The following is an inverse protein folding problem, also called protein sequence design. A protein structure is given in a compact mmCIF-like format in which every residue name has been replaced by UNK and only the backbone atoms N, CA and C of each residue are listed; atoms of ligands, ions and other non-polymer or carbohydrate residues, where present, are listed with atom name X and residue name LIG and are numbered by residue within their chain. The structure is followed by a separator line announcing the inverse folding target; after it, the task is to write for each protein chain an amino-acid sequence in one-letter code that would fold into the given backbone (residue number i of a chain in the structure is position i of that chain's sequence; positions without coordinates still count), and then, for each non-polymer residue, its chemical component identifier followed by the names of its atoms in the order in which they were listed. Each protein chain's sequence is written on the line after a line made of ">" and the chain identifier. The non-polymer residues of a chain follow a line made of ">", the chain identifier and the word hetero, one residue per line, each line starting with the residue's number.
data_IF_985155802447
#
_entry.id   IF_985155802447
#
_cell.length_a   1.000
_cell.length_b   1.000
_cell.length_c   1.000
_cell.angle_alpha   90.00
_cell.angle_beta   90.00
_cell.angle_gamma   90.00
#
_symmetry.space_group_name_H-M   'P 1'
#
loop_
_entity.id
_entity.type
_entity.pdbx_description
1 polymer ?
#
# COMPACT_ATOMS: atom_id res chain seq x y z
N UNK A 1 31.75 3.14 -3.34
CA UNK A 1 30.72 2.22 -3.02
C UNK A 1 30.20 0.25 -2.85
N UNK A 2 30.11 0.17 -1.97
CA UNK A 2 29.69 -1.59 -1.54
C UNK A 2 28.05 -2.10 -1.44
N UNK A 3 28.61 -3.12 -2.13
CA UNK A 3 26.92 -4.25 -2.85
C UNK A 3 27.49 -5.50 -2.33
N UNK A 4 26.35 -6.23 -1.69
CA UNK A 4 26.50 -7.66 -1.84
C UNK A 4 25.64 -7.57 -3.52
N UNK A 5 27.02 -8.72 -4.22
CA UNK A 5 26.23 -9.25 -5.45
C UNK A 5 26.93 -10.84 -5.50
N UNK A 6 26.01 -11.56 -6.08
CA UNK A 6 26.48 -12.63 -6.65
C UNK A 6 27.39 -13.05 -7.25
N UNK A 7 28.86 -13.53 -6.76
CA UNK A 7 29.97 -13.76 -7.76
C UNK A 7 30.06 -15.03 -8.27
N UNK A 8 30.15 -15.35 -9.73
CA UNK A 8 30.10 -16.29 -10.31
C UNK A 8 31.37 -16.81 -10.27
N UNK A 9 32.62 -16.46 -9.40
CA UNK A 9 33.88 -17.37 -9.46
C UNK A 9 33.68 -17.67 -7.74
N UNK A 10 32.88 -17.25 -6.92
CA UNK A 10 32.66 -17.83 -5.38
C UNK A 10 32.08 -18.33 -5.36
N UNK A 11 30.58 -18.61 -6.63
CA UNK A 11 29.46 -19.26 -6.12
C UNK A 11 28.74 -19.02 -5.13
N UNK A 12 28.54 -17.71 -4.46
CA UNK A 12 27.80 -17.24 -3.42
C UNK A 12 27.83 -15.56 -3.52
N UNK A 13 26.97 -15.30 -2.87
CA UNK A 13 27.08 -13.56 -2.65
C UNK A 13 27.49 -12.94 -1.95
N UNK A 14 29.12 -12.34 -2.42
CA UNK A 14 30.05 -11.58 -1.71
C UNK A 14 30.07 -10.37 -1.83
N UNK A 15 30.48 -9.11 -0.94
CA UNK A 15 30.99 -7.84 -0.82
C UNK A 15 31.54 -7.79 -2.12
N UNK A 16 31.27 -7.03 -3.44
CA UNK A 16 31.84 -6.01 -4.25
C UNK A 16 32.26 -4.87 -4.10
N UNK A 17 33.26 -3.97 -4.34
CA UNK A 17 33.60 -2.82 -4.58
C UNK A 17 33.11 -2.02 -5.74
N UNK A 18 32.50 -0.85 -5.74
CA UNK A 18 32.88 0.15 -7.32
C UNK A 18 34.14 0.09 -7.78
N UNK A 19 34.64 -0.02 -8.60
CA UNK A 19 36.18 0.24 -9.20
C UNK A 19 36.14 1.04 -10.23
N UNK A 20 34.89 0.95 -11.01
CA UNK A 20 35.14 1.99 -12.25
C UNK A 20 33.09 2.67 -12.49
N UNK A 21 32.83 3.62 -12.07
CA UNK A 21 31.74 4.35 -11.90
C UNK A 21 30.85 4.41 -13.32
N UNK A 22 31.52 4.87 -14.13
CA UNK A 22 31.41 4.91 -15.31
C UNK A 22 30.35 3.82 -16.24
N UNK A 23 30.94 2.07 -16.13
CA UNK A 23 31.32 0.96 -16.84
C UNK A 23 30.34 0.22 -15.96
N UNK A 24 29.92 0.51 -13.86
CA UNK A 24 29.65 0.21 -13.57
C UNK A 24 30.38 -1.40 -12.63
N UNK A 25 31.27 -0.95 -13.07
CA UNK A 25 32.27 -2.17 -12.78
C UNK A 25 32.32 -2.69 -11.47
N UNK A 26 32.15 -3.95 -10.96
CA UNK A 26 32.68 -4.18 -9.48
C UNK A 26 33.33 -5.16 -8.96
N UNK A 27 34.29 -5.13 -8.53
CA UNK A 27 35.08 -6.00 -7.95
C UNK A 27 34.77 -6.71 -6.79
N UNK A 28 34.89 -8.09 -6.57
CA UNK A 28 34.47 -8.99 -5.72
C UNK A 28 35.70 -8.63 -4.48
N UNK A 29 35.48 -8.50 -3.53
CA UNK A 29 36.53 -8.77 -2.61
C UNK A 29 37.36 -9.71 -2.45
N UNK A 30 36.45 -10.82 -2.20
CA UNK A 30 37.09 -12.31 -2.01
C UNK A 30 38.02 -12.69 -3.11
N UNK A 31 37.88 -12.63 -4.13
CA UNK A 31 38.51 -13.54 -5.15
C UNK A 31 39.14 -12.49 -5.90
N UNK A 32 38.62 -10.82 -6.04
CA UNK A 32 38.82 -10.11 -7.14
C UNK A 32 38.65 -10.05 -8.42
N UNK A 33 37.58 -11.21 -9.04
CA UNK A 33 36.96 -11.09 -10.36
C UNK A 33 36.07 -9.63 -10.07
N UNK A 34 35.87 -8.99 -11.53
CA UNK A 34 35.12 -7.97 -11.49
C UNK A 34 34.20 -8.18 -12.84
N UNK A 35 33.19 -7.32 -12.22
CA UNK A 35 32.10 -8.06 -13.28
C UNK A 35 31.06 -6.45 -13.25
N UNK A 36 30.19 -6.37 -14.47
CA UNK A 36 29.69 -5.02 -14.73
C UNK A 36 28.22 -5.71 -14.40
N UNK A 37 27.69 -4.94 -13.09
CA UNK A 37 26.33 -4.38 -12.36
C UNK A 37 25.58 -3.10 -12.85
N UNK A 38 24.87 -3.27 -14.10
CA UNK A 38 23.95 -2.26 -14.70
C UNK A 38 23.00 -2.11 -13.65
N UNK A 39 22.32 -0.85 -13.24
CA UNK A 39 21.30 -0.42 -12.74
C UNK A 39 20.09 -0.98 -13.16
N UNK A 40 19.51 -1.25 -12.72
CA UNK A 40 18.07 -1.40 -12.92
C UNK A 40 17.28 -0.30 -13.74
N UNK A 41 17.15 -0.24 -14.90
CA UNK A 41 16.07 0.61 -15.73
C UNK A 41 14.66 0.84 -14.75
N UNK A 42 14.92 2.12 -14.44
CA UNK A 42 13.43 2.24 -14.18
C UNK A 42 12.38 3.14 -15.09
N UNK A 43 11.29 3.08 -14.56
CA UNK A 43 10.41 3.59 -15.42
C UNK A 43 9.37 4.62 -14.67
N UNK A 44 8.63 6.05 -14.92
CA UNK A 44 8.00 6.52 -14.22
C UNK A 44 6.88 6.16 -14.85
N UNK A 45 5.39 5.43 -13.91
CA UNK A 45 4.41 5.11 -14.12
C UNK A 45 3.53 6.55 -13.51
N UNK A 46 2.10 6.51 -14.98
CA UNK A 46 1.17 7.55 -14.25
C UNK A 46 0.33 6.78 -12.94
N UNK A 47 0.04 7.90 -11.77
CA UNK A 47 -0.55 7.16 -10.97
C UNK A 47 -1.90 8.00 -10.77
N UNK A 48 -3.39 7.21 -10.33
CA UNK A 48 -4.86 8.29 -10.29
C UNK A 48 -5.14 7.37 -8.53
N UNK A 49 -4.42 8.23 -7.58
CA UNK A 49 -5.14 7.82 -6.40
C UNK A 49 -6.67 8.45 -6.22
N UNK A 50 -7.31 7.28 -5.61
CA UNK A 50 -8.51 7.83 -4.98
C UNK A 50 -9.11 7.72 -3.54
N UNK A 51 -9.78 8.95 -3.28
CA UNK A 51 -9.93 9.12 -1.79
C UNK A 51 -11.21 9.09 -1.53
N UNK A 52 -12.05 8.46 -1.19
CA UNK A 52 -13.38 8.66 -1.13
C UNK A 52 -13.79 8.97 -2.89
N UNK A 53 -14.29 10.46 -2.74
CA UNK A 53 -15.32 11.10 -3.85
C UNK A 53 -14.12 12.16 -5.27
N UNK A 54 -12.79 12.12 -4.27
CA UNK A 54 -11.74 13.22 -4.86
C UNK A 54 -10.52 12.00 -5.52
N UNK A 55 -10.34 12.31 -6.52
CA UNK A 55 -9.13 11.48 -7.32
C UNK A 55 -7.83 13.00 -6.95
N UNK A 56 -6.64 12.36 -6.97
CA UNK A 56 -5.48 13.26 -7.19
C UNK A 56 -4.34 12.21 -8.40
N UNK A 57 -4.00 13.07 -9.01
CA UNK A 57 -2.75 12.85 -10.15
C UNK A 57 -1.69 12.26 -9.23
N UNK A 58 -0.47 11.20 -9.64
CA UNK A 58 0.11 11.59 -9.06
C UNK A 58 1.42 10.31 -9.85
N UNK A 59 2.52 9.93 -9.83
CA UNK A 59 3.49 8.98 -10.04
C UNK A 59 3.85 8.06 -9.09
N UNK A 60 4.48 6.88 -9.74
CA UNK A 60 5.08 5.61 -9.21
C UNK A 60 6.01 5.85 -9.70
N UNK A 61 7.23 5.22 -9.75
CA UNK A 61 8.79 5.06 -9.85
C UNK A 61 8.88 3.39 -9.56
N UNK A 62 9.29 2.80 -10.61
CA UNK A 62 9.15 0.92 -10.32
C UNK A 62 10.03 0.74 -11.87
N UNK A 63 10.89 -0.30 -11.12
CA UNK A 63 11.90 -0.98 -11.79
C UNK A 63 11.10 -1.50 -13.62
N UNK A 64 11.55 -1.37 -14.38
CA UNK A 64 11.23 -1.75 -15.82
C UNK A 64 10.61 -3.18 -16.06
N UNK A 65 11.44 -3.90 -15.02
CA UNK A 65 11.49 -5.75 -15.26
C UNK A 65 10.29 -5.80 -14.12
N UNK A 66 9.31 -4.95 -13.23
CA UNK A 66 8.74 -5.43 -12.07
C UNK A 66 7.18 -5.68 -12.51
N UNK A 67 6.33 -6.70 -12.23
CA UNK A 67 5.11 -6.74 -12.26
C UNK A 67 4.24 -6.16 -11.42
N UNK A 68 3.45 -5.86 -11.56
CA UNK A 68 2.86 -5.03 -10.46
C UNK A 68 1.80 -5.42 -10.79
N UNK A 69 0.58 -6.04 -9.53
CA UNK A 69 -0.83 -6.41 -9.58
C UNK A 69 -1.80 -5.87 -8.32
N UNK A 70 -2.96 -6.15 -9.12
CA UNK A 70 -3.89 -5.43 -7.99
C UNK A 70 -3.72 -5.89 -6.56
N UNK A 71 -4.12 -4.90 -5.44
CA UNK A 71 -4.09 -5.65 -4.23
C UNK A 71 -2.93 -4.78 -3.51
N UNK A 72 -1.59 -4.88 -4.64
CA UNK A 72 -0.64 -4.38 -4.03
C UNK A 72 -0.51 -2.90 -3.53
N UNK A 73 0.15 -2.63 -2.57
CA UNK A 73 0.39 -1.55 -2.04
C UNK A 73 1.94 -0.78 -2.82
N UNK A 74 1.90 0.14 -3.52
CA UNK A 74 2.75 0.57 -3.74
C UNK A 74 2.76 2.04 -2.88
N UNK A 75 3.90 3.33 -2.85
CA UNK A 75 3.82 4.80 -2.44
C UNK A 75 4.05 5.47 -4.00
N UNK A 76 2.97 6.55 -3.83
CA UNK A 76 2.70 7.11 -4.86
C UNK A 76 3.06 8.71 -4.24
N UNK A 77 3.85 9.24 -5.34
CA UNK A 77 4.42 10.98 -5.84
C UNK A 77 3.12 11.60 -5.94
N UNK A 78 2.80 12.30 -4.96
CA UNK A 78 1.58 13.51 -5.91
C UNK A 78 2.17 15.18 -5.06
N UNK A 79 1.23 16.10 -5.33
CA UNK A 79 1.96 17.57 -5.65
C UNK A 79 2.19 17.83 -4.12
N UNK A 80 1.90 17.62 -3.01
CA UNK A 80 1.81 17.44 -1.74
C UNK A 80 2.69 16.48 -0.94
N UNK A 81 3.82 15.83 -1.43
CA UNK A 81 4.22 14.79 -0.96
C UNK A 81 3.90 13.34 -1.57
N UNK A 82 4.07 12.56 -0.23
CA UNK A 82 3.96 10.84 -0.85
C UNK A 82 2.46 10.23 -0.02
N UNK A 83 2.12 9.34 -0.78
CA UNK A 83 0.86 8.64 -0.18
C UNK A 83 1.03 7.16 -0.52
N UNK A 84 0.47 6.34 0.51
CA UNK A 84 0.51 4.59 0.48
C UNK A 84 -1.06 4.50 -0.82
N UNK A 85 -0.62 4.45 -1.53
CA UNK A 85 -2.21 3.84 -2.36
C UNK A 85 -2.34 1.85 -2.79
N UNK A 86 -2.75 1.05 -2.52
CA UNK A 86 -3.61 0.08 -2.85
C UNK A 86 -4.29 -0.07 -3.96
N UNK A 87 -3.72 -0.84 -5.23
CA UNK A 87 -3.23 -1.14 -7.11
C UNK A 87 -5.11 -1.34 -7.16
N UNK A 88 -5.98 -1.02 -7.82
CA UNK A 88 -7.04 -1.36 -7.98
C UNK A 88 -7.40 -1.58 -9.30
N UNK A 89 -6.65 -1.08 -10.19
CA UNK A 89 -6.36 -1.41 -12.06
C UNK A 89 -5.39 -0.97 -12.40
N UNK A 90 -5.03 -1.59 -13.31
CA UNK A 90 -3.49 -1.61 -13.90
C UNK A 90 -4.41 -1.15 -15.68
N UNK A 91 -4.00 0.65 -16.33
CA UNK A 91 -4.32 0.60 -17.49
C UNK A 91 -3.35 0.02 -18.16
N UNK A 92 -3.24 -0.53 -19.13
CA UNK A 92 -2.06 -0.69 -20.53
C UNK A 92 -1.91 0.43 -20.94
N UNK A 93 -1.19 0.20 -21.63
CA UNK A 93 -0.98 1.90 -23.36
C UNK A 93 -1.89 1.45 -24.43
N UNK A 94 -2.68 0.49 -24.56
CA UNK A 94 -4.00 0.29 -26.25
C UNK A 94 -5.13 0.38 -25.14
N UNK A 95 -5.35 1.06 -23.98
CA UNK A 95 -6.24 1.30 -23.02
C UNK A 95 -7.11 0.20 -22.55
N UNK A 96 -7.18 -1.18 -22.44
CA UNK A 96 -7.14 -2.45 -21.36
C UNK A 96 -7.12 -1.78 -20.28
N UNK A 97 -8.12 -2.82 -19.48
CA UNK A 97 -8.06 -2.60 -17.86
C UNK A 97 -7.37 -4.11 -17.09
N UNK A 98 -6.82 -4.14 -16.77
CA UNK A 98 -5.94 -5.82 -16.16
C UNK A 98 -5.17 -6.06 -14.96
N UNK A 99 -5.94 -6.40 -13.70
CA UNK A 99 -4.99 -6.74 -12.91
C UNK A 99 -3.82 -7.30 -12.46
N UNK A 100 -3.03 -7.59 -13.25
CA UNK A 100 -1.68 -7.95 -13.64
C UNK A 100 -0.92 -7.32 -15.00
N UNK A 101 0.20 -6.64 -14.61
CA UNK A 101 1.14 -6.04 -15.76
C UNK A 101 2.33 -5.93 -15.37
N UNK A 102 3.44 -5.69 -16.52
CA UNK A 102 4.59 -5.64 -16.75
C UNK A 102 4.78 -4.52 -16.35
N UNK A 103 5.47 -3.41 -15.71
CA UNK A 103 5.59 -2.06 -15.58
C UNK A 103 5.86 -1.29 -17.19
N UNK A 104 6.63 -1.84 -17.90
CA UNK A 104 6.67 -1.43 -18.90
C UNK A 104 5.62 -1.22 -19.77
N UNK A 105 4.25 -1.93 -20.06
CA UNK A 105 3.69 -1.80 -20.80
C UNK A 105 2.52 -1.13 -20.50
N UNK A 106 2.50 -0.76 -19.09
CA UNK A 106 1.28 0.25 -18.13
C UNK A 106 1.85 1.29 -18.35
N UNK A 107 0.33 1.95 -18.86
CA UNK A 107 -0.11 3.92 -19.12
C UNK A 107 -0.09 4.06 -17.52
N UNK A 108 -0.92 3.37 -16.76
CA UNK A 108 -1.58 4.47 -16.04
C UNK A 108 -2.22 2.93 -14.27
N UNK A 109 -1.55 3.74 -13.57
CA UNK A 109 -2.04 2.94 -12.58
C UNK A 109 -3.10 3.67 -11.28
N UNK A 110 -4.24 2.69 -11.16
CA UNK A 110 -5.42 3.10 -10.80
C UNK A 110 -4.95 2.67 -8.93
N UNK A 111 -5.59 3.81 -8.33
CA UNK A 111 -5.25 3.59 -6.62
C UNK A 111 -6.29 3.57 -6.24
N UNK A 112 -6.68 3.27 -4.77
CA UNK A 112 -7.11 3.60 -3.51
C UNK A 112 -6.29 4.39 -2.43
N UNK A 113 -6.53 5.43 -1.91
CA UNK A 113 -5.63 5.46 -0.62
C UNK A 113 -5.72 4.85 0.31
N UNK A 114 -4.84 3.82 0.81
CA UNK A 114 -5.08 3.17 1.80
C UNK A 114 -4.07 3.77 3.79
N UNK A 115 -3.11 5.15 2.79
CA UNK A 115 -2.28 5.23 4.21
C UNK A 115 -3.18 6.18 5.10
N UNK A 116 -3.86 6.82 4.99
CA UNK A 116 -4.69 7.60 5.80
C UNK A 116 -6.50 7.67 5.14
N UNK A 117 -7.07 7.23 5.66
CA UNK A 117 -8.81 6.82 5.59
C UNK A 117 -9.52 6.84 6.56
N UNK A 118 -10.93 7.51 5.66
CA UNK A 118 -12.16 7.91 6.59
C UNK A 118 -12.69 6.58 7.15
N UNK A 119 -12.84 6.45 8.29
CA UNK A 119 -13.53 5.18 8.89
C UNK A 119 -14.94 5.65 9.51
N UNK A 120 -15.99 5.33 8.87
CA UNK A 120 -17.46 5.14 8.84
C UNK A 120 -18.10 4.79 10.83
N UNK A 121 -18.49 5.29 11.15
CA UNK A 121 -18.77 4.58 12.51
C UNK A 121 -20.70 4.73 12.31
N UNK A 122 -21.48 3.90 13.12
CA UNK A 122 -22.54 4.03 13.22
C UNK A 122 -22.85 3.87 14.73
N UNK A 123 -23.53 5.13 15.60
CA UNK A 123 -23.12 4.75 16.94
C UNK A 123 -24.80 4.69 17.38
N UNK A 124 -24.96 3.39 17.96
CA UNK A 124 -26.86 3.23 18.18
C UNK A 124 -26.78 3.65 19.85
N UNK A 125 -27.54 4.46 20.19
CA UNK A 125 -27.81 4.71 21.68
C UNK A 125 -29.54 4.49 21.12
N UNK A 126 -30.21 3.43 22.30
CA UNK A 126 -31.72 3.07 22.11
C UNK A 126 -32.08 2.90 20.70
N UNK A 127 -33.02 3.82 20.00
CA UNK A 127 -33.43 3.56 18.59
C UNK A 127 -32.52 4.50 17.99
N UNK A 128 -31.93 5.57 18.01
CA UNK A 128 -31.49 6.67 17.82
C UNK A 128 -29.83 6.07 17.23
N UNK A 129 -29.86 5.68 15.64
CA UNK A 129 -28.60 6.19 15.31
C UNK A 129 -27.92 7.14 14.78
N UNK A 130 -26.70 7.38 15.04
CA UNK A 130 -26.07 8.68 14.75
C UNK A 130 -25.00 8.23 14.02
N UNK A 131 -24.71 8.74 12.35
CA UNK A 131 -23.43 9.00 11.99
C UNK A 131 -22.25 9.70 12.68
N UNK A 132 -20.60 9.12 12.47
CA UNK A 132 -19.60 9.26 13.18
C UNK A 132 -18.78 8.84 11.86
N UNK A 133 -17.58 9.92 11.97
CA UNK A 133 -16.61 9.20 10.78
C UNK A 133 -15.24 10.40 11.88
N UNK A 134 -13.97 9.48 11.40
CA UNK A 134 -12.79 9.40 12.39
C UNK A 134 -11.71 9.28 10.87
N UNK A 135 -10.69 10.05 10.58
CA UNK A 135 -9.60 10.12 10.09
C UNK A 135 -8.41 9.26 10.59
N UNK A 136 -8.20 8.34 10.03
CA UNK A 136 -7.11 7.46 10.79
C UNK A 136 -6.49 7.00 9.78
N UNK A 137 -5.12 6.77 10.18
CA UNK A 137 -4.17 5.34 9.49
C UNK A 137 -4.94 4.60 8.85
N UNK A 138 -4.62 3.65 7.86
CA UNK A 138 -5.10 2.55 7.25
C UNK A 138 -4.68 1.36 8.11
N UNK A 139 -3.17 1.77 8.61
CA UNK A 139 -2.80 0.55 9.49
C UNK A 139 -3.51 -0.07 10.67
N UNK A 140 -4.38 1.50 11.45
CA UNK A 140 -4.79 1.23 12.89
C UNK A 140 -6.30 0.18 12.70
N UNK A 141 -5.74 -0.88 13.25
CA UNK A 141 -6.48 -2.02 13.93
C UNK A 141 -7.92 -1.76 14.74
N UNK A 142 -9.02 -1.91 14.44
CA UNK A 142 -10.44 -1.89 15.04
C UNK A 142 -10.73 -3.48 15.81
N UNK A 143 -11.45 -3.85 16.76
CA UNK A 143 -11.55 -4.77 16.90
C UNK A 143 -13.40 -4.93 17.64
N UNK A 144 -13.45 -5.95 17.28
CA UNK A 144 -15.09 -6.39 17.82
C UNK A 144 -14.97 -6.56 19.43
N UNK A 145 -16.00 -5.76 20.11
CA UNK A 145 -15.82 -5.64 21.75
C UNK A 145 -14.82 -4.66 22.34
N UNK A 146 -13.84 -3.85 21.22
CA UNK A 146 -13.55 -3.11 21.55
C UNK A 146 -14.27 -1.32 22.15
N UNK A 147 -14.10 -0.83 22.99
CA UNK A 147 -14.46 0.65 23.83
C UNK A 147 -14.30 1.82 22.66
N UNK A 148 -14.98 2.51 22.06
CA UNK A 148 -14.48 3.88 21.27
C UNK A 148 -15.07 4.64 22.20
N UNK A 149 -14.23 5.33 22.91
CA UNK A 149 -14.24 7.09 23.13
C UNK A 149 -15.18 7.85 22.67
N UNK A 150 -16.40 8.43 21.94
CA UNK A 150 -16.87 9.41 21.37
C UNK A 150 -17.51 11.04 22.19
N UNK A 151 -16.89 11.83 21.77
CA UNK A 151 -17.56 13.26 22.89
C UNK A 151 -18.12 12.77 24.49
N UNK A 152 -17.00 11.86 24.77
CA UNK A 152 -17.33 11.71 25.73
C UNK A 152 -18.36 10.62 26.83
N UNK A 153 -18.93 10.02 25.79
CA UNK A 153 -19.23 8.70 25.64
C UNK A 153 -18.72 7.64 25.58
N UNK A 154 -19.15 6.40 25.99
CA UNK A 154 -18.31 4.95 25.39
C UNK A 154 -19.03 4.41 24.68
N UNK A 155 -18.59 3.88 23.43
CA UNK A 155 -19.29 3.11 22.78
C UNK A 155 -18.96 1.26 22.62
N UNK A 156 -19.28 0.55 22.69
CA UNK A 156 -18.92 -1.77 22.36
C UNK A 156 -19.11 -1.47 20.95
N UNK A 157 -17.79 -2.00 19.94
CA UNK A 157 -17.90 -2.26 18.75
C UNK A 157 -18.75 -3.67 19.05
N UNK A 158 -19.86 -3.75 17.98
CA UNK A 158 -20.69 -4.80 17.89
C UNK A 158 -20.11 -5.70 16.58
N UNK A 159 -19.98 -5.10 15.68
CA UNK A 159 -19.65 -5.45 14.05
C UNK A 159 -18.94 -4.67 13.21
N UNK A 160 -18.23 -5.14 12.23
CA UNK A 160 -17.13 -4.35 11.72
C UNK A 160 -17.70 -4.89 10.16
N UNK A 161 -18.07 -4.15 9.47
CA UNK A 161 -18.86 -4.25 7.72
C UNK A 161 -17.02 -4.11 7.30
N UNK A 162 -16.72 -4.92 5.99
CA UNK A 162 -15.46 -5.13 5.40
C UNK A 162 -16.00 -4.91 4.14
N UNK A 163 -15.14 -4.31 3.07
CA UNK A 163 -15.17 -3.73 2.08
C UNK A 163 -15.24 -4.37 1.08
N UNK A 164 -14.52 -6.23 1.26
CA UNK A 164 -14.52 -6.94 0.79
C UNK A 164 -16.06 -7.50 0.87
N UNK A 165 -17.04 -7.15 1.39
CA UNK A 165 -18.55 -7.68 1.69
C UNK A 165 -18.13 -8.79 3.10
N UNK A 166 -17.60 -9.06 3.81
CA UNK A 166 -17.33 -9.62 5.14
C UNK A 166 -17.78 -8.91 6.08
N UNK A 167 -18.50 -9.04 6.81
CA UNK A 167 -18.82 -8.71 8.23
C UNK A 167 -18.33 -9.43 9.60
N UNK A 168 -17.51 -9.05 10.59
CA UNK A 168 -16.82 -9.18 11.48
C UNK A 168 -17.87 -9.50 12.73
N UNK A 169 -18.31 -10.45 13.67
CA UNK A 169 -19.21 -10.10 14.56
C UNK A 169 -18.92 -11.02 16.20
N UNK A 170 -17.71 -11.48 15.36
CA UNK A 170 -17.26 -12.22 16.87
C UNK A 170 -16.57 -11.81 17.37
N UNK A 171 -16.65 -11.52 19.47
CA UNK A 171 -15.30 -10.51 19.89
C UNK A 171 -14.15 -11.12 19.46
N UNK A 172 -13.24 -10.33 19.56
CA UNK A 172 -12.04 -10.46 19.50
C UNK A 172 -11.36 -10.48 17.93
N UNK A 173 -12.77 -10.56 16.86
CA UNK A 173 -11.88 -10.29 15.73
C UNK A 173 -11.67 -8.48 15.24
N UNK A 174 -10.51 -8.44 14.55
CA UNK A 174 -9.83 -7.49 14.53
C UNK A 174 -9.54 -7.02 12.14
N UNK A 175 -10.11 -5.92 11.99
CA UNK A 175 -9.30 -5.83 10.82
C UNK A 175 -8.86 -4.05 10.72
N UNK A 176 -8.13 -4.12 9.83
CA UNK A 176 -7.38 -2.83 9.75
C UNK A 176 -8.27 -1.63 9.09
N UNK A 177 -8.11 -0.31 9.47
CA UNK A 177 -8.82 0.71 8.91
C UNK A 177 -9.02 0.87 7.79
N UNK A 178 -8.00 0.69 7.18
CA UNK A 178 -7.92 0.31 5.66
C UNK A 178 -8.80 -0.33 4.36
N UNK A 179 -9.11 -1.75 5.41
CA UNK A 179 -10.20 -2.90 5.38
C UNK A 179 -12.05 -2.45 5.52
N UNK A 180 -12.07 -1.43 6.45
CA UNK A 180 -13.42 -1.07 7.01
C UNK A 180 -14.06 -0.20 6.10
N UNK A 181 -15.69 -0.57 5.57
CA UNK A 181 -16.55 0.30 5.10
C UNK A 181 -17.05 0.61 6.34
N UNK A 182 -17.87 0.50 7.32
CA UNK A 182 -18.83 0.66 8.69
C UNK A 182 -18.10 -0.05 9.87
N UNK A 183 -17.73 0.85 10.92
CA UNK A 183 -17.86 0.39 12.49
C UNK A 183 -19.68 0.42 12.55
N UNK A 184 -20.03 -0.77 13.67
CA UNK A 184 -21.43 -0.34 14.18
C UNK A 184 -21.22 -0.49 15.86
N UNK A 185 -21.40 0.44 16.36
CA UNK A 185 -20.77 0.65 17.97
C UNK A 185 -21.95 1.09 18.23
N UNK A 186 -22.26 0.10 19.83
CA UNK A 186 -23.61 0.29 20.15
C UNK A 186 -23.17 0.96 22.18
N UNK A 187 -23.83 2.07 22.31
CA UNK A 187 -23.72 3.17 23.44
C UNK A 187 -23.77 1.77 25.07
N UNK A 188 -22.69 2.10 25.63
CA UNK A 188 -22.76 1.20 26.93
C UNK A 188 -22.85 3.05 28.21
N UNK A 189 -23.49 2.49 28.98
CA UNK A 189 -23.70 3.48 30.61
C UNK A 189 -22.43 3.02 31.27
#
# INVERSE_FOLDING_TARGET
>A
MKREIYCDSCKEETPHVLINPSKHLFQCEVCGSVMEVLPEKRVELRAIISRDDVSERGKIEVPRSEVLTKGEEVVVEVGEGYRVGEITSLELKNGKRVDVASAEDIETVWLRDVGEVKVRISLHKGPVTTPYEIFTSGEVEFTVGEILPVEGRKYKITRIKLINGGLLKKEGRSAKAKEIRRIYAQFIR
#
